data_IF_892264344757
#
_entry.id   IF_892264344757
#
_cell.length_a   1.000
_cell.length_b   1.000
_cell.length_c   1.000
_cell.angle_alpha   90.00
_cell.angle_beta   90.00
_cell.angle_gamma   90.00
#
_symmetry.space_group_name_H-M   'P 1'
#
loop_
_entity.id
_entity.type
_entity.pdbx_description
1 polymer ?
#
# COMPACT_ATOMS: atom_id res chain seq x y z
N UNK A 1 5.09 -14.24 -25.83
CA UNK A 1 4.43 -14.78 -24.90
C UNK A 1 4.23 -13.95 -24.00
N UNK A 2 2.91 -13.48 -23.47
CA UNK A 2 3.11 -12.76 -22.32
C UNK A 2 3.36 -13.47 -21.03
N UNK A 3 4.35 -12.86 -20.37
CA UNK A 3 3.94 -13.59 -19.25
C UNK A 3 2.74 -13.53 -18.40
N UNK A 4 2.56 -15.10 -17.40
CA UNK A 4 1.40 -14.29 -16.15
C UNK A 4 1.47 -13.53 -15.77
N UNK A 5 0.32 -13.04 -14.80
CA UNK A 5 0.05 -11.78 -14.64
C UNK A 5 0.07 -11.84 -13.01
N UNK A 6 0.40 -11.01 -12.02
CA UNK A 6 0.64 -11.15 -10.37
C UNK A 6 -1.18 -11.43 -10.12
N UNK A 7 -1.10 -12.68 -9.23
CA UNK A 7 -2.47 -12.71 -8.51
C UNK A 7 -2.96 -11.67 -7.72
N UNK A 8 -2.20 -11.07 -7.12
CA UNK A 8 -2.63 -9.45 -6.78
C UNK A 8 -3.10 -8.38 -7.37
N UNK A 9 -2.52 -8.13 -7.87
CA UNK A 9 -2.24 -6.46 -8.77
C UNK A 9 -2.45 -6.32 -10.00
N UNK A 10 -2.25 -7.86 -10.68
CA UNK A 10 -2.76 -8.02 -12.24
C UNK A 10 -1.57 -7.32 -12.68
N UNK A 11 -0.19 -7.06 -12.22
CA UNK A 11 0.54 -6.16 -13.10
C UNK A 11 1.86 -7.73 -13.64
N UNK A 12 2.48 -7.01 -14.82
CA UNK A 12 3.17 -8.29 -15.27
C UNK A 12 4.17 -9.07 -14.47
N UNK A 13 4.74 -10.03 -14.47
CA UNK A 13 5.54 -11.25 -13.92
C UNK A 13 6.73 -11.31 -14.88
N UNK A 14 7.04 -10.56 -15.81
CA UNK A 14 7.95 -10.81 -16.58
C UNK A 14 9.50 -10.70 -15.73
N UNK A 15 10.14 -11.67 -15.95
CA UNK A 15 11.58 -11.54 -15.47
C UNK A 15 12.02 -11.95 -13.57
N UNK A 16 10.56 -11.83 -13.25
CA UNK A 16 10.36 -12.18 -11.64
C UNK A 16 10.18 -13.39 -10.74
N UNK A 17 10.70 -14.06 -10.43
CA UNK A 17 10.75 -15.63 -9.85
C UNK A 17 9.86 -15.51 -8.41
N UNK A 18 9.02 -14.68 -7.61
CA UNK A 18 8.55 -14.74 -6.84
C UNK A 18 6.97 -15.39 -6.71
N UNK A 19 6.89 -17.01 -6.27
CA UNK A 19 5.64 -17.86 -6.16
C UNK A 19 5.76 -18.51 -4.96
N UNK A 20 4.77 -18.61 -4.24
CA UNK A 20 4.00 -19.20 -3.36
C UNK A 20 3.74 -21.07 -3.47
N UNK A 21 3.30 -21.29 -2.23
CA UNK A 21 3.46 -23.30 -2.28
C UNK A 21 2.35 -23.49 -2.92
N UNK A 22 1.04 -22.63 -3.54
CA UNK A 22 -0.10 -22.82 -4.24
C UNK A 22 0.22 -22.88 -5.68
N UNK A 23 1.68 -21.85 -6.39
CA UNK A 23 1.89 -21.88 -7.29
C UNK A 23 1.16 -20.31 -8.05
N UNK A 24 0.35 -19.79 -7.25
CA UNK A 24 0.54 -18.30 -7.61
C UNK A 24 1.90 -17.87 -8.27
N UNK A 25 1.82 -16.30 -8.79
CA UNK A 25 3.20 -15.69 -8.98
C UNK A 25 2.51 -14.42 -8.88
N UNK A 26 4.02 -13.74 -8.69
CA UNK A 26 3.57 -12.58 -7.85
C UNK A 26 4.73 -11.62 -8.44
N UNK A 27 4.53 -10.14 -9.05
CA UNK A 27 5.94 -9.21 -9.30
C UNK A 27 6.41 -8.76 -8.33
N UNK A 28 6.49 -9.28 -6.78
CA UNK A 28 7.29 -8.84 -5.88
C UNK A 28 7.02 -9.12 -4.44
N UNK A 29 7.75 -9.60 -3.58
CA UNK A 29 7.88 -10.28 -2.54
C UNK A 29 6.46 -9.64 -1.78
N UNK A 30 6.54 -8.37 -1.70
CA UNK A 30 5.31 -7.75 -1.03
C UNK A 30 3.81 -8.24 -1.52
N UNK A 31 3.58 -8.49 -2.31
CA UNK A 31 2.42 -8.86 -2.83
C UNK A 31 2.11 -10.44 -2.42
N UNK A 32 2.91 -11.06 -2.28
CA UNK A 32 3.18 -12.68 -1.62
C UNK A 32 2.74 -12.38 -0.72
N UNK A 33 3.24 -11.55 0.25
CA UNK A 33 3.11 -11.61 1.72
C UNK A 33 1.65 -10.86 2.12
N UNK A 34 1.64 -9.79 1.28
CA UNK A 34 -0.15 -9.49 1.26
C UNK A 34 -1.50 -10.71 1.20
N UNK A 35 -0.67 -11.49 -0.17
CA UNK A 35 -1.91 -12.46 -0.34
C UNK A 35 -1.67 -13.48 0.56
N UNK A 36 -0.65 -13.82 1.21
CA UNK A 36 -0.65 -14.77 2.47
C UNK A 36 -1.40 -14.26 3.74
N UNK A 37 -0.81 -13.12 3.89
CA UNK A 37 -1.50 -12.21 5.09
C UNK A 37 -3.48 -12.04 4.79
N UNK A 38 -3.32 -11.66 4.13
CA UNK A 38 -5.31 -11.53 3.13
C UNK A 38 -5.76 -13.30 3.52
N UNK A 39 -5.01 -14.15 2.78
CA UNK A 39 -5.50 -15.80 2.84
C UNK A 39 -6.92 -15.77 2.53
N UNK A 40 -8.24 -16.79 3.47
CA UNK A 40 -9.24 -16.32 3.06
C UNK A 40 -10.03 -15.80 4.16
N UNK A 41 -10.01 -14.60 4.38
CA UNK A 41 -9.71 -13.71 5.31
C UNK A 41 -11.70 -12.65 4.21
N UNK A 42 -12.83 -13.60 5.50
CA UNK A 42 -14.03 -12.96 4.65
C UNK A 42 -13.90 -11.36 5.14
N UNK A 43 -13.93 -10.67 4.20
CA UNK A 43 -14.03 -8.89 4.51
C UNK A 43 -15.51 -8.48 4.13
N UNK A 44 -16.31 -8.62 5.70
CA UNK A 44 -17.92 -7.85 5.27
C UNK A 44 -17.36 -6.62 5.13
N UNK A 45 -17.87 -6.31 3.44
CA UNK A 45 -18.06 -4.85 2.93
C UNK A 45 -18.64 -3.81 3.86
N UNK A 46 -19.86 -4.27 4.31
CA UNK A 46 -20.62 -3.33 5.21
C UNK A 46 -20.16 -2.82 6.73
N UNK A 47 -19.09 -3.79 7.52
CA UNK A 47 -18.78 -3.50 9.10
C UNK A 47 -16.98 -2.43 8.03
N UNK A 48 -16.58 -2.73 6.88
CA UNK A 48 -15.87 -1.97 6.13
C UNK A 48 -16.33 -0.33 6.43
N UNK A 49 -17.12 -0.51 5.20
CA UNK A 49 -18.10 1.11 5.19
C UNK A 49 -18.82 1.87 6.82
N UNK A 50 -19.10 0.89 7.33
CA UNK A 50 -19.16 1.36 8.76
C UNK A 50 -18.76 1.91 9.79
N UNK A 51 -17.23 0.86 9.86
CA UNK A 51 -16.17 2.11 10.14
C UNK A 51 -15.74 3.08 9.89
N UNK A 52 -15.75 3.27 8.56
CA UNK A 52 -15.46 4.59 7.45
C UNK A 52 -16.36 5.43 7.85
N UNK A 53 -17.81 5.53 8.28
CA UNK A 53 -18.29 6.48 8.76
C UNK A 53 -18.07 6.85 9.93
N UNK A 54 -17.40 5.94 10.97
CA UNK A 54 -17.54 6.25 12.33
C UNK A 54 -16.03 6.94 12.28
N UNK A 55 -15.17 6.45 11.70
CA UNK A 55 -13.91 7.28 11.79
C UNK A 55 -14.25 9.19 10.92
N UNK A 56 -14.95 8.73 10.29
CA UNK A 56 -15.55 9.97 9.40
C UNK A 56 -15.74 11.61 10.33
N UNK A 57 -16.35 11.18 11.25
CA UNK A 57 -16.54 12.58 12.41
C UNK A 57 -15.47 13.16 13.00
N UNK A 58 -13.97 12.61 12.18
CA UNK A 58 -12.47 13.67 12.82
C UNK A 58 -12.27 13.86 11.03
N UNK A 59 -12.80 13.69 9.92
CA UNK A 59 -13.01 14.43 8.68
C UNK A 59 -13.31 15.57 8.52
N UNK A 60 -13.59 16.53 9.72
CA UNK A 60 -13.08 18.02 9.57
C UNK A 60 -12.71 18.43 9.42
N UNK A 61 -12.50 19.20 7.94
CA UNK A 61 -11.52 20.24 7.42
C UNK A 61 -10.13 19.28 7.44
N UNK A 62 -9.46 19.04 6.29
CA UNK A 62 -8.44 18.93 5.65
C UNK A 62 -7.97 19.92 5.46
N UNK A 63 -8.02 20.88 6.40
CA UNK A 63 -7.05 21.96 6.15
C UNK A 63 -5.44 21.43 6.30
N UNK A 64 -4.80 22.09 5.09
CA UNK A 64 -3.36 22.03 5.12
C UNK A 64 -2.73 22.31 6.04
N UNK A 65 -2.53 21.66 6.71
CA UNK A 65 -2.06 21.75 8.50
C UNK A 65 -1.64 20.24 9.07
N UNK A 66 -0.97 19.59 8.34
CA UNK A 66 0.36 18.86 9.07
C UNK A 66 1.53 19.97 9.08
N UNK A 67 1.16 20.93 9.32
CA UNK A 67 2.28 21.98 10.16
C UNK A 67 3.28 21.11 10.39
N UNK A 68 4.27 21.28 9.48
CA UNK A 68 5.64 20.55 9.56
C UNK A 68 6.32 21.95 10.83
N UNK A 69 6.75 21.40 12.16
CA UNK A 69 7.23 21.53 13.57
C UNK A 69 8.04 23.06 12.74
N UNK A 70 7.71 23.83 13.36
CA UNK A 70 8.69 25.53 13.47
C UNK A 70 10.17 25.02 13.11
N UNK A 71 11.14 23.91 13.48
CA UNK A 71 12.38 23.39 13.32
C UNK A 71 12.56 22.47 12.33
N UNK A 72 11.22 22.12 11.46
CA UNK A 72 11.77 21.34 10.37
C UNK A 72 11.05 21.95 8.96
N UNK A 73 11.92 21.16 8.24
CA UNK A 73 11.91 22.16 6.93
C UNK A 73 11.22 21.27 5.30
N UNK A 74 9.82 21.61 5.35
CA UNK A 74 9.00 20.79 4.17
C UNK A 74 9.79 20.19 2.58
N UNK A 75 10.58 19.01 2.69
CA UNK A 75 10.89 18.71 1.36
C UNK A 75 10.42 17.61 0.64
N UNK A 76 10.31 18.30 -0.64
CA UNK A 76 9.66 17.49 -1.97
C UNK A 76 10.47 16.17 -2.53
N UNK A 77 10.50 15.43 -1.97
CA UNK A 77 11.02 14.13 -3.39
C UNK A 77 9.80 13.42 -4.09
N UNK A 78 10.71 13.71 -5.36
CA UNK A 78 9.86 13.21 -6.39
C UNK A 78 10.63 11.46 -6.43
N UNK A 79 9.87 10.46 -6.80
CA UNK A 79 10.39 8.93 -7.10
C UNK A 79 9.53 8.84 -8.08
N UNK A 80 10.29 8.71 -9.29
CA UNK A 80 10.49 7.79 -10.68
C UNK A 80 10.14 6.69 -10.76
N UNK A 81 9.25 5.72 -11.82
CA UNK A 81 9.32 4.58 -11.02
C UNK A 81 8.30 3.47 -10.24
N UNK A 82 7.69 4.28 -9.30
CA UNK A 82 7.10 3.31 -8.26
C UNK A 82 5.40 2.83 -8.77
N UNK A 83 5.24 2.06 -9.73
CA UNK A 83 4.22 1.52 -10.35
C UNK A 83 3.17 0.82 -9.77
N UNK A 84 3.36 0.79 -8.34
CA UNK A 84 2.58 -0.03 -7.07
C UNK A 84 2.13 1.03 -6.42
N UNK A 85 1.09 1.44 -6.10
CA UNK A 85 0.47 1.92 -5.11
C UNK A 85 0.49 1.77 -3.86
N UNK A 86 1.00 0.59 -3.60
CA UNK A 86 0.97 -0.28 -1.95
C UNK A 86 2.89 0.36 -1.72
N UNK A 87 3.40 0.97 -2.95
CA UNK A 87 4.80 1.14 -2.19
C UNK A 87 4.68 2.41 -1.91
N UNK A 88 4.54 3.35 -2.65
CA UNK A 88 3.76 4.48 -2.25
C UNK A 88 3.43 5.01 -0.41
N UNK A 89 2.54 3.88 -0.50
CA UNK A 89 2.01 3.92 0.93
C UNK A 89 3.04 3.48 2.14
N UNK A 90 3.98 2.75 1.82
CA UNK A 90 4.77 2.47 2.64
C UNK A 90 5.63 3.40 2.67
N UNK A 91 6.52 4.33 1.74
CA UNK A 91 7.06 5.39 1.85
C UNK A 91 6.57 6.43 2.53
N UNK A 92 5.53 6.58 1.97
CA UNK A 92 4.63 7.66 2.85
C UNK A 92 4.59 7.04 4.75
N UNK A 93 4.44 6.31 5.05
CA UNK A 93 4.26 5.64 6.46
C UNK A 93 5.82 5.32 6.86
N UNK A 94 6.48 5.63 6.18
CA UNK A 94 7.97 5.28 6.53
C UNK A 94 8.90 6.75 6.79
N UNK A 95 8.48 7.45 5.76
CA UNK A 95 8.81 8.74 5.81
C UNK A 95 8.06 9.83 6.89
N UNK A 96 6.45 9.48 7.36
CA UNK A 96 6.00 9.96 8.40
C UNK A 96 6.27 9.44 9.71
N UNK A 97 6.73 8.25 10.04
CA UNK A 97 7.15 7.31 11.30
C UNK A 97 8.87 7.54 11.59
N UNK A 98 9.21 8.46 12.57
CA UNK A 98 10.27 8.45 12.72
C UNK A 98 10.43 7.44 14.05
N UNK A 99 11.68 6.46 13.97
CA UNK A 99 12.36 7.08 15.32
C UNK A 99 13.97 7.83 15.42
N UNK A 100 13.59 8.31 16.39
CA UNK A 100 15.05 9.81 16.21
C UNK A 100 14.01 11.23 16.80
#
# INVERSE_FOLDING_TARGET
MSAPDCTLCELPTEGVDVTDGGGNEFCCTGCRDVYEALGDVDVDAEAVRERRREGGDGAGDAGDDTAVPADHEATFLEVDGMHCATCESFLEMTAGGKPG
#
